data_IF_086603160429
#
_entry.id   IF_086603160429
#
_cell.length_a   1.000
_cell.length_b   1.000
_cell.length_c   1.000
_cell.angle_alpha   90.00
_cell.angle_beta   90.00
_cell.angle_gamma   90.00
#
_symmetry.space_group_name_H-M   'P 1'
#
loop_
_entity.id
_entity.type
_entity.pdbx_description
1 polymer ?
#
# COMPACT_ATOMS: atom_id res chain seq x y z
N UNK A 1 -0.16 10.33 -1.14
CA UNK A 1 1.69 10.00 -1.56
C UNK A 1 2.31 10.06 -2.32
N UNK A 2 3.13 10.96 -2.99
CA UNK A 2 4.04 10.34 -4.39
C UNK A 2 4.78 8.94 -3.47
N UNK A 3 5.45 8.23 -3.79
CA UNK A 3 6.28 6.90 -2.98
C UNK A 3 7.97 6.76 -4.08
N UNK A 4 8.74 6.29 -3.95
CA UNK A 4 9.63 5.77 -5.23
C UNK A 4 9.96 4.49 -4.25
N UNK A 5 9.14 3.41 -5.49
CA UNK A 5 9.44 2.24 -5.32
C UNK A 5 10.62 1.45 -6.11
N UNK A 6 11.82 0.95 -5.23
CA UNK A 6 12.97 0.32 -5.27
C UNK A 6 12.45 -0.82 -5.66
N UNK A 7 13.16 -1.48 -6.90
CA UNK A 7 12.34 -2.73 -7.27
C UNK A 7 13.66 -3.62 -7.17
N UNK A 8 13.38 -4.80 -7.32
CA UNK A 8 15.01 -6.06 -7.89
C UNK A 8 15.75 -5.32 -9.14
N UNK A 9 16.82 -5.78 -8.92
CA UNK A 9 17.80 -5.09 -10.17
C UNK A 9 18.08 -3.73 -10.30
N UNK A 10 17.60 -2.86 -9.22
CA UNK A 10 17.73 -1.50 -8.93
C UNK A 10 17.53 -0.39 -9.98
N UNK A 11 16.13 -1.04 -9.99
CA UNK A 11 15.09 -0.21 -11.02
C UNK A 11 13.97 0.45 -9.92
N UNK A 12 13.91 1.92 -10.20
CA UNK A 12 12.87 2.32 -9.06
C UNK A 12 11.83 3.34 -9.99
N UNK A 13 10.52 3.20 -9.48
CA UNK A 13 9.00 3.40 -9.75
C UNK A 13 8.67 4.77 -8.85
N UNK A 14 8.42 5.98 -9.48
CA UNK A 14 7.91 7.52 -8.72
C UNK A 14 6.29 7.08 -9.18
N UNK A 15 5.89 7.07 -8.14
CA UNK A 15 4.40 7.28 -8.39
C UNK A 15 3.26 7.51 -6.65
N UNK A 16 1.57 7.48 -7.01
CA UNK A 16 0.84 7.19 -5.55
C UNK A 16 0.61 6.13 -5.74
N UNK A 17 -0.04 5.16 -4.71
CA UNK A 17 -0.51 4.30 -4.54
C UNK A 17 -2.18 4.66 -4.65
N UNK A 18 -2.29 3.94 -5.62
CA UNK A 18 -4.01 3.69 -6.00
C UNK A 18 -4.83 2.76 -5.38
N UNK A 19 -4.02 1.53 -4.86
CA UNK A 19 -4.60 0.35 -3.83
C UNK A 19 -3.01 -0.62 -4.00
N UNK A 20 -4.23 -1.66 -3.03
CA UNK A 20 -3.11 -2.48 -2.58
C UNK A 20 -4.02 -3.73 -2.98
N UNK A 21 -3.79 -5.33 -2.98
CA UNK A 21 -4.34 -6.41 -2.40
C UNK A 21 -3.11 -7.10 -1.93
N UNK A 22 -3.62 -8.32 -1.49
CA UNK A 22 -2.60 -9.67 -0.70
C UNK A 22 -0.93 -9.41 -1.38
N UNK A 23 -1.03 -8.93 -2.69
CA UNK A 23 0.43 -9.81 -3.31
C UNK A 23 0.64 -8.39 -4.38
N UNK A 24 0.01 -7.46 -4.67
CA UNK A 24 -0.12 -6.65 -5.64
C UNK A 24 0.20 -5.01 -4.76
N UNK A 25 0.81 -4.01 -5.37
CA UNK A 25 0.37 -2.34 -4.89
C UNK A 25 0.08 -1.96 -6.60
N UNK A 26 -0.99 -1.22 -6.85
CA UNK A 26 -1.37 -0.49 -7.85
C UNK A 26 -0.97 1.17 -7.71
N UNK A 27 0.28 1.19 -8.95
CA UNK A 27 0.84 2.71 -8.33
C UNK A 27 0.33 3.59 -9.66
N UNK A 28 0.31 4.01 -9.33
CA UNK A 28 -0.49 5.36 -10.52
C UNK A 28 0.79 6.31 -10.87
N UNK A 29 1.49 6.47 -11.97
CA UNK A 29 2.25 7.72 -12.73
C UNK A 29 1.09 8.91 -13.31
N UNK A 30 2.24 9.79 -13.51
CA UNK A 30 1.89 10.62 -14.67
C UNK A 30 1.22 10.18 -15.98
N UNK A 31 1.88 8.80 -16.58
CA UNK A 31 1.51 8.32 -17.54
C UNK A 31 0.12 7.43 -17.82
N UNK A 32 0.46 6.76 -16.72
CA UNK A 32 -0.21 5.15 -16.50
C UNK A 32 -0.09 4.68 -14.67
N UNK A 33 -1.38 3.77 -14.49
CA UNK A 33 -0.91 2.57 -13.79
C UNK A 33 -0.44 1.47 -13.86
N UNK A 34 0.58 1.00 -12.71
CA UNK A 34 1.00 -0.24 -13.02
C UNK A 34 0.89 -0.82 -11.56
N UNK A 35 0.78 -2.39 -11.66
CA UNK A 35 0.65 -3.27 -11.56
C UNK A 35 1.95 -3.69 -10.70
N UNK A 36 2.62 -3.67 -9.18
CA UNK A 36 3.76 -4.46 -8.63
C UNK A 36 3.84 -5.55 -7.84
N UNK A 37 4.61 -6.40 -7.96
CA UNK A 37 4.14 -7.63 -7.29
C UNK A 37 5.06 -6.99 -5.79
N UNK A 38 4.73 -7.27 -4.60
CA UNK A 38 5.16 -7.05 -3.57
C UNK A 38 6.76 -8.15 -3.63
N UNK A 39 6.65 -9.10 -4.30
CA UNK A 39 7.89 -9.87 -4.32
C UNK A 39 8.96 -9.56 -4.53
N UNK A 40 9.00 -8.46 -5.67
CA UNK A 40 9.75 -7.66 -6.74
C UNK A 40 10.13 -6.06 -6.11
N UNK A 41 9.35 -5.68 -5.28
CA UNK A 41 9.46 -4.65 -4.58
C UNK A 41 10.43 -4.80 -3.16
N UNK A 42 11.58 -3.86 -3.09
CA UNK A 42 12.80 -4.03 -2.13
C UNK A 42 12.76 -3.07 -1.05
N UNK A 43 12.20 -1.61 -1.47
CA UNK A 43 11.65 -0.65 -0.24
C UNK A 43 10.65 -0.02 -1.10
N UNK A 44 10.30 0.86 -0.41
CA UNK A 44 8.97 1.77 -0.52
C UNK A 44 9.46 3.09 0.20
N UNK A 45 9.74 4.17 -0.27
CA UNK A 45 10.19 5.39 0.16
C UNK A 45 9.51 6.57 -0.16
N UNK A 46 8.70 7.11 0.68
CA UNK A 46 7.88 7.94 0.72
C UNK A 46 8.37 9.60 0.40
N UNK A 47 7.84 10.51 -0.30
CA UNK A 47 8.59 11.71 -0.58
C UNK A 47 8.01 12.60 0.90
N UNK A 48 7.64 11.98 1.44
CA UNK A 48 7.60 12.93 2.63
C UNK A 48 7.51 12.03 4.41
N UNK A 49 7.91 12.42 5.94
CA UNK A 49 7.99 11.76 6.49
C UNK A 49 6.74 11.26 6.69
N UNK A 50 6.84 10.12 7.27
CA UNK A 50 5.59 9.44 8.18
C UNK A 50 5.67 9.82 9.18
N UNK A 51 4.35 10.02 9.75
CA UNK A 51 3.38 10.76 11.01
C UNK A 51 3.66 8.88 11.82
N UNK A 52 4.40 8.20 12.57
CA UNK A 52 4.22 6.94 13.01
C UNK A 52 3.14 6.37 14.15
N UNK A 53 2.66 7.69 14.56
CA UNK A 53 1.75 7.87 15.97
C UNK A 53 0.58 8.02 14.87
N UNK A 54 0.20 9.05 13.88
CA UNK A 54 -1.23 8.79 12.85
C UNK A 54 -1.16 7.73 12.44
N UNK A 55 -0.15 7.12 11.90
CA UNK A 55 -0.26 6.01 11.20
C UNK A 55 -1.16 4.48 12.08
N UNK A 56 -0.53 4.76 13.21
CA UNK A 56 -1.03 3.30 14.36
C UNK A 56 -2.34 3.69 14.62
N UNK A 57 -2.80 4.77 14.46
CA UNK A 57 -4.24 5.22 15.33
C UNK A 57 -5.17 4.67 13.86
N UNK A 58 -4.99 5.11 12.79
CA UNK A 58 -5.30 4.79 11.50
C UNK A 58 -5.29 3.34 10.96
N UNK A 59 -4.53 2.62 11.69
CA UNK A 59 -4.06 1.52 11.28
C UNK A 59 -5.22 0.38 12.24
N UNK A 60 -5.13 0.65 13.38
CA UNK A 60 -6.14 0.41 14.02
C UNK A 60 -7.17 0.42 13.84
N UNK A 61 -7.98 1.16 13.89
CA UNK A 61 -9.69 1.44 13.25
C UNK A 61 -9.52 0.95 11.77
N UNK A 62 -8.59 0.72 11.39
CA UNK A 62 -9.11 0.04 10.24
C UNK A 62 -9.30 -1.44 10.42
N UNK A 63 -8.71 -1.88 11.30
CA UNK A 63 -8.33 -3.68 11.31
C UNK A 63 -9.67 -3.66 12.09
N UNK A 64 -10.06 -2.98 13.24
CA UNK A 64 -11.34 -2.84 13.98
C UNK A 64 -12.42 -3.14 12.91
N UNK A 65 -12.66 -2.23 12.07
CA UNK A 65 -14.05 -1.99 11.11
C UNK A 65 -13.40 -3.52 10.20
N UNK A 66 -12.86 -3.97 10.07
CA UNK A 66 -12.20 -5.14 9.64
C UNK A 66 -12.83 -6.56 10.21
N UNK A 67 -12.61 -6.59 11.02
CA UNK A 67 -13.11 -7.59 12.59
C UNK A 67 -14.40 -7.48 12.52
N UNK A 68 -15.32 -6.35 12.28
CA UNK A 68 -16.42 -6.15 12.70
C UNK A 68 -17.12 -6.38 11.07
N UNK A 69 -16.45 -6.41 10.22
CA UNK A 69 -17.24 -6.52 8.73
C UNK A 69 -17.00 -8.45 8.77
N UNK A 70 -16.09 -8.81 9.42
CA UNK A 70 -15.58 -10.52 9.27
C UNK A 70 -16.82 -11.10 9.75
N UNK A 71 -17.29 -10.25 11.14
CA UNK A 71 -18.40 -10.85 12.33
C UNK A 71 -19.44 -11.02 12.00
N UNK A 72 -19.85 -10.16 10.95
CA UNK A 72 -21.23 -10.22 10.53
C UNK A 72 -21.32 -10.30 8.80
N UNK A 73 -20.50 -11.16 8.73
CA UNK A 73 -20.73 -12.11 7.64
C UNK A 73 -21.23 -13.38 7.71
N UNK A 74 -22.39 -13.63 7.21
CA UNK A 74 -23.00 -14.90 7.57
C UNK A 74 -21.79 -16.06 7.16
N UNK A 75 -21.93 -16.89 8.40
CA UNK A 75 -21.11 -18.43 7.97
C UNK A 75 -21.92 -19.31 6.99
N UNK A 76 -21.22 -19.15 5.42
CA UNK A 76 -21.85 -20.22 4.88
C UNK A 76 -21.53 -21.71 5.47
#
# INVERSE_FOLDING_TARGET
MPCTFVLQGGKSLKGIIDGRDTYTIFVQTEEKTHCLFKGSVMDIIPAEKLDLKEIKDITFEWNQEQMKKKQMSPKK
#
